data_IF_654085217921
#
_entry.id   IF_654085217921
#
_cell.length_a   1.000
_cell.length_b   1.000
_cell.length_c   1.000
_cell.angle_alpha   90.00
_cell.angle_beta   90.00
_cell.angle_gamma   90.00
#
_symmetry.space_group_name_H-M   'P 1'
#
loop_
_entity.id
_entity.type
_entity.pdbx_description
1 polymer ?
#
# COMPACT_ATOMS: atom_id res chain seq x y z
N UNK A 1 4.18 -13.31 -0.42
CA UNK A 1 4.97 -12.35 0.60
C UNK A 1 6.10 -12.13 -0.31
N UNK A 2 6.09 -10.74 -0.77
CA UNK A 2 7.11 -9.90 -1.05
C UNK A 2 8.19 -9.68 0.84
N UNK A 3 9.31 -9.61 0.38
CA UNK A 3 10.54 -9.58 1.77
C UNK A 3 10.27 -8.12 1.89
N UNK A 4 10.60 -7.97 3.37
CA UNK A 4 11.16 -6.32 3.80
C UNK A 4 12.14 -5.62 3.69
N UNK A 5 12.52 -4.63 3.25
CA UNK A 5 14.14 -4.28 2.94
C UNK A 5 14.50 -3.17 4.47
N UNK A 6 15.44 -3.64 4.89
CA UNK A 6 15.76 -2.92 6.55
C UNK A 6 15.37 -1.27 6.11
N UNK A 7 15.71 -1.13 4.81
CA UNK A 7 14.64 0.55 4.99
C UNK A 7 13.74 0.76 5.17
N UNK A 8 12.93 -0.37 5.67
CA UNK A 8 11.40 -0.44 5.82
C UNK A 8 11.01 -0.66 7.12
N UNK A 9 12.12 -0.57 8.36
CA UNK A 9 11.83 -1.05 9.41
C UNK A 9 13.70 -0.11 10.31
N UNK A 10 14.04 0.54 9.48
CA UNK A 10 14.62 1.43 9.80
C UNK A 10 14.69 2.27 11.09
N UNK A 11 13.41 2.95 10.96
CA UNK A 11 12.39 3.82 12.05
C UNK A 11 11.28 3.36 11.99
N UNK A 12 10.82 3.45 13.49
CA UNK A 12 9.49 3.32 13.75
C UNK A 12 8.25 4.08 12.93
N UNK A 13 7.17 3.62 12.19
CA UNK A 13 6.24 4.52 11.86
C UNK A 13 5.87 4.50 10.01
N UNK A 14 7.04 3.54 9.58
CA UNK A 14 6.89 2.94 8.38
C UNK A 14 6.00 1.59 8.44
N UNK A 15 4.88 1.83 7.38
CA UNK A 15 3.76 0.28 7.40
C UNK A 15 3.74 -0.18 5.81
N UNK A 16 3.70 -1.32 5.67
CA UNK A 16 3.11 -2.16 4.35
C UNK A 16 2.15 -2.28 3.77
N UNK A 17 1.30 -1.74 3.43
CA UNK A 17 -0.04 -2.55 3.22
C UNK A 17 0.11 -3.36 1.69
N UNK A 18 -0.94 -4.54 2.12
CA UNK A 18 -0.84 -5.13 1.00
C UNK A 18 -2.25 -5.64 0.93
N UNK A 19 -3.09 -5.06 -0.20
CA UNK A 19 -5.10 -4.96 -0.31
C UNK A 19 -5.34 -6.38 -1.71
N UNK A 20 -5.93 -6.99 -1.25
CA UNK A 20 -6.16 -7.69 -2.56
C UNK A 20 -7.94 -7.25 -2.99
N UNK A 21 -8.11 -7.32 -3.58
CA UNK A 21 -9.20 -6.48 -3.92
C UNK A 21 -9.95 -7.35 -5.54
N UNK A 22 -11.15 -7.25 -5.93
CA UNK A 22 -11.63 -7.56 -7.21
C UNK A 22 -11.15 -7.10 -8.56
N UNK A 23 -10.51 -5.71 -8.22
CA UNK A 23 -10.02 -4.95 -9.63
C UNK A 23 -9.41 -3.91 -9.40
N UNK A 24 -8.68 -3.40 -9.51
CA UNK A 24 -7.91 -2.04 -9.84
C UNK A 24 -8.72 -0.64 -9.07
N UNK A 25 -9.96 -0.61 -9.59
CA UNK A 25 -10.28 0.90 -9.14
C UNK A 25 -10.47 0.57 -7.41
N UNK A 26 -11.01 -0.93 -6.75
CA UNK A 26 -11.39 -1.65 -5.74
C UNK A 26 -10.42 -1.05 -5.05
N UNK A 27 -9.10 -1.39 -5.68
CA UNK A 27 -7.58 -1.03 -4.84
C UNK A 27 -7.49 -0.01 -4.89
N UNK A 28 -7.40 1.30 -6.09
CA UNK A 28 -7.34 2.81 -6.10
C UNK A 28 -7.90 2.87 -4.72
N UNK A 29 -9.14 2.97 -4.90
CA UNK A 29 -9.80 3.45 -3.45
C UNK A 29 -9.80 3.50 -2.30
N UNK A 30 -9.45 2.02 -2.12
CA UNK A 30 -8.68 2.01 -0.85
C UNK A 30 -7.52 2.24 -0.27
N UNK A 31 -6.49 2.85 -1.54
CA UNK A 31 -5.22 3.48 -1.17
C UNK A 31 -5.81 4.50 -0.84
N UNK A 32 -6.17 5.61 -1.88
CA UNK A 32 -7.22 6.71 -1.60
C UNK A 32 -7.51 7.06 0.09
N UNK A 33 -8.58 6.45 0.42
CA UNK A 33 -8.68 6.18 1.60
C UNK A 33 -7.85 6.15 2.63
N UNK A 34 -6.61 5.49 2.92
CA UNK A 34 -5.50 4.97 3.54
C UNK A 34 -4.72 6.91 3.41
N UNK A 35 -4.72 7.24 2.34
CA UNK A 35 -3.88 8.47 1.58
C UNK A 35 -4.75 9.75 2.53
N UNK A 36 -5.77 9.66 2.75
CA UNK A 36 -6.27 10.82 3.47
C UNK A 36 -5.88 10.28 5.16
N UNK A 37 -5.64 9.40 5.31
CA UNK A 37 -5.18 9.37 6.97
C UNK A 37 -3.75 9.71 7.39
N UNK A 38 -2.67 9.04 6.35
CA UNK A 38 -1.31 9.43 6.47
C UNK A 38 -0.45 9.19 5.12
N UNK A 39 0.73 9.93 5.00
CA UNK A 39 1.39 10.14 4.21
C UNK A 39 1.58 8.76 3.41
N UNK A 40 1.32 8.45 2.34
CA UNK A 40 0.98 7.30 1.50
C UNK A 40 2.45 7.54 0.20
N UNK A 41 3.33 6.59 0.14
CA UNK A 41 3.88 6.95 -0.86
C UNK A 41 2.94 6.06 -2.16
N UNK A 42 3.21 6.65 -3.22
CA UNK A 42 2.56 6.37 -4.61
C UNK A 42 2.64 4.45 -4.88
N UNK A 43 1.88 3.54 -5.00
CA UNK A 43 1.60 2.31 -4.97
C UNK A 43 2.31 2.00 -6.23
N UNK A 44 3.26 1.07 -6.15
CA UNK A 44 4.55 0.87 -7.21
C UNK A 44 3.78 0.41 -8.54
N UNK A 45 2.82 -0.67 -8.22
CA UNK A 45 2.04 -0.95 -9.52
C UNK A 45 0.72 -2.27 -8.87
N UNK A 46 -0.39 -1.94 -9.36
CA UNK A 46 -1.30 -3.68 -8.86
C UNK A 46 -0.53 -4.49 -9.63
N UNK A 47 -1.08 -5.79 -9.05
CA UNK A 47 -0.31 -7.00 -9.87
C UNK A 47 -1.17 -7.67 -9.82
N UNK A 48 -1.84 -8.68 -10.94
CA UNK A 48 -2.55 -10.01 -11.49
C UNK A 48 -1.70 -10.76 -10.88
N UNK A 49 -1.81 -11.71 -9.86
CA UNK A 49 -0.47 -12.86 -9.95
C UNK A 49 -1.73 -14.17 -10.57
N UNK A 50 -0.80 -14.86 -11.35
CA UNK A 50 -1.28 -16.00 -12.08
C UNK A 50 -2.28 -17.25 -11.25
N UNK A 51 -3.32 -17.37 -11.09
CA UNK A 51 -3.96 -18.43 -10.01
C UNK A 51 -4.05 -17.96 -9.08
N UNK A 52 -4.02 -16.26 -8.79
CA UNK A 52 -4.95 -15.56 -7.58
C UNK A 52 -6.75 -15.10 -8.11
N UNK A 53 -7.72 -15.21 -7.02
CA UNK A 53 -8.93 -14.29 -7.28
C UNK A 53 -8.40 -12.83 -7.13
N UNK A 54 -8.81 -12.03 -8.22
CA UNK A 54 -8.57 -10.81 -8.05
C UNK A 54 -7.30 -9.79 -8.73
N UNK A 55 -6.85 -9.06 -8.10
CA UNK A 55 -5.67 -8.15 -7.78
C UNK A 55 -5.14 -7.93 -6.77
N UNK A 56 -3.71 -7.38 -6.60
CA UNK A 56 -2.79 -7.30 -5.07
C UNK A 56 -2.10 -6.04 -5.86
N UNK A 57 -2.43 -5.20 -4.69
CA UNK A 57 -1.76 -3.88 -4.48
C UNK A 57 -1.40 -3.64 -3.13
N UNK A 58 0.37 -3.38 -3.38
CA UNK A 58 1.30 -3.01 -2.62
C UNK A 58 1.96 -1.44 -2.45
N UNK A 59 2.05 -0.93 -1.37
CA UNK A 59 2.33 0.18 -1.05
C UNK A 59 2.60 0.33 0.54
N UNK A 60 3.63 1.19 0.85
CA UNK A 60 4.47 2.37 2.00
C UNK A 60 3.65 2.76 2.50
N UNK A 61 2.98 3.44 3.85
CA UNK A 61 2.49 4.22 4.60
C UNK A 61 3.39 4.70 5.42
N UNK A 62 3.84 5.96 5.92
CA UNK A 62 4.85 6.83 6.52
C UNK A 62 3.42 7.05 7.28
N UNK A 63 3.14 6.57 8.66
CA UNK A 63 2.06 7.20 9.60
C UNK A 63 2.69 7.97 10.61
N UNK A 64 4.14 8.38 10.48
CA UNK A 64 4.72 10.11 11.08
C UNK A 64 4.13 11.27 10.51
N UNK A 65 3.62 11.20 9.19
CA UNK A 65 3.44 12.05 8.41
C UNK A 65 1.78 11.99 8.36
N UNK A 66 1.64 13.58 9.48
CA UNK A 66 -0.13 13.81 9.09
C UNK A 66 -0.45 14.04 7.47
N UNK A 67 -1.71 13.46 6.52
CA UNK A 67 -1.77 13.58 5.65
C UNK A 67 -1.42 15.17 5.07
N UNK A 68 -1.06 15.42 3.46
CA UNK A 68 -0.69 16.93 2.72
C UNK A 68 -1.88 17.35 3.21
N UNK A 69 -2.80 18.42 3.68
CA UNK A 69 -4.06 18.90 3.50
C UNK A 69 -4.42 19.58 2.36
#
# INVERSE_FOLDING_TARGET
>A
MRPFLNAHVAEPGLAVVEIAAADDATALAIQQLLAECCATAHADRTTRDPGEPGIRLRFFADLRQEPDA
#
